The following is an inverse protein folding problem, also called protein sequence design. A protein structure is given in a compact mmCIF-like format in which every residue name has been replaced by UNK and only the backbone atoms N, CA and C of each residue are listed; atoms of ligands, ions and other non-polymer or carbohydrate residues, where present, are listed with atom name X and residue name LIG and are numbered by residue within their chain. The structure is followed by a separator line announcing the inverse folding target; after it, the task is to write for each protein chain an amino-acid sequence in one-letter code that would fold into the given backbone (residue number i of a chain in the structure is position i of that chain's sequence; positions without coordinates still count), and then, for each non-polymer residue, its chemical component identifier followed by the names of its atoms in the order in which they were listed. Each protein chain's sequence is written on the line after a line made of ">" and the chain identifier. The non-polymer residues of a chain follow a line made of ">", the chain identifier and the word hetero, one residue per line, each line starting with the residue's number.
data_IF_836896647491
#
_entry.id   IF_836896647491
#
_cell.length_a   1.000
_cell.length_b   1.000
_cell.length_c   1.000
_cell.angle_alpha   90.00
_cell.angle_beta   90.00
_cell.angle_gamma   90.00
#
_symmetry.space_group_name_H-M   'P 1'
#
loop_
_entity.id
_entity.type
_entity.pdbx_description
1 polymer ?
#
# COMPACT_ATOMS: atom_id res chain seq x y z
N UNK A 1 18.18 -7.02 -11.09
CA UNK A 1 17.27 -7.63 -11.38
C UNK A 1 15.98 -7.23 -10.94
N UNK A 2 15.90 -8.14 -9.42
CA UNK A 2 15.04 -8.49 -8.44
C UNK A 2 14.37 -7.00 -8.30
N UNK A 3 15.11 -6.49 -7.42
CA UNK A 3 14.91 -4.94 -6.86
C UNK A 3 14.14 -3.99 -7.86
N UNK A 4 14.39 -3.94 -8.87
CA UNK A 4 13.91 -3.33 -10.25
C UNK A 4 12.37 -3.50 -10.75
N UNK A 5 12.11 -4.99 -10.51
CA UNK A 5 11.04 -5.66 -10.68
C UNK A 5 9.93 -5.25 -9.33
N UNK A 6 10.19 -4.91 -8.38
CA UNK A 6 9.55 -4.80 -7.36
C UNK A 6 9.52 -3.23 -7.09
N UNK A 7 10.35 -2.19 -8.02
CA UNK A 7 9.78 -0.82 -8.26
C UNK A 7 8.85 -0.19 -9.13
N UNK A 8 9.25 -1.19 -10.87
CA UNK A 8 8.17 -0.91 -11.33
C UNK A 8 6.75 -1.88 -10.75
N UNK A 9 7.15 -2.56 -10.23
CA UNK A 9 5.49 -3.44 -9.86
C UNK A 9 4.65 -2.38 -8.43
N UNK A 10 5.68 -1.44 -7.46
CA UNK A 10 5.25 -0.60 -7.26
C UNK A 10 4.82 0.74 -7.66
N UNK A 11 5.02 1.29 -8.91
CA UNK A 11 4.73 1.89 -9.69
C UNK A 11 3.58 1.95 -10.16
N UNK A 12 3.37 0.82 -11.00
CA UNK A 12 2.44 0.32 -11.05
C UNK A 12 0.67 0.06 -10.37
N UNK A 13 1.34 -0.28 -8.81
CA UNK A 13 0.10 -0.20 -8.24
C UNK A 13 -0.11 0.75 -7.75
N UNK A 14 0.52 1.72 -7.21
CA UNK A 14 0.44 3.26 -7.28
C UNK A 14 -0.08 4.01 -8.20
N UNK A 15 -0.05 3.71 -9.23
CA UNK A 15 -0.89 4.25 -10.64
C UNK A 15 -2.35 3.82 -10.37
N UNK A 16 -2.31 2.32 -9.85
CA UNK A 16 -3.49 1.95 -10.21
C UNK A 16 -4.55 1.85 -8.86
N UNK A 17 -3.87 2.38 -7.88
CA UNK A 17 -4.28 3.07 -6.81
C UNK A 17 -4.91 4.20 -6.86
N UNK A 18 -4.05 5.07 -6.94
CA UNK A 18 -4.11 6.55 -7.43
C UNK A 18 -5.23 6.81 -8.65
N UNK A 19 -5.67 6.16 -9.55
CA UNK A 19 -6.65 6.02 -10.57
C UNK A 19 -7.64 5.55 -9.98
N UNK A 20 -7.92 4.50 -9.51
CA UNK A 20 -9.00 4.25 -8.56
C UNK A 20 -9.80 4.86 -7.36
N UNK A 21 -8.90 5.71 -6.58
CA UNK A 21 -8.61 6.36 -5.32
C UNK A 21 -9.43 8.21 -6.08
N UNK A 22 -8.88 8.55 -6.96
CA UNK A 22 -8.92 9.75 -7.50
C UNK A 22 -10.51 9.55 -8.99
N UNK A 23 -10.24 9.33 -9.17
CA UNK A 23 -11.58 8.69 -10.08
C UNK A 23 -13.35 9.38 -9.33
N UNK A 24 -13.95 10.01 -10.33
CA UNK A 24 -15.36 10.33 -9.67
C UNK A 24 -16.44 9.41 -9.41
N UNK A 25 -16.21 8.32 -10.19
CA UNK A 25 -16.94 6.99 -9.96
C UNK A 25 -16.28 5.94 -8.61
N UNK A 26 -17.06 5.57 -7.46
CA UNK A 26 -16.72 4.88 -6.64
C UNK A 26 -16.19 3.83 -7.39
N UNK A 27 -15.11 2.66 -6.81
CA UNK A 27 -15.31 0.99 -6.98
C UNK A 27 -16.46 0.25 -6.62
N UNK A 28 -17.18 -0.14 -7.48
CA UNK A 28 -18.11 -1.04 -7.44
C UNK A 28 -18.84 -1.61 -5.64
N UNK A 29 -19.24 -1.76 -5.20
CA UNK A 29 -19.31 -2.53 -3.98
C UNK A 29 -19.86 -4.24 -4.55
N UNK A 30 -18.78 -5.03 -4.48
CA UNK A 30 -19.11 -6.52 -4.52
C UNK A 30 -19.71 -7.36 -3.47
N UNK A 31 -18.85 -6.69 -1.88
CA UNK A 31 -19.42 -7.64 -0.91
C UNK A 31 -19.26 -6.34 0.09
N UNK A 32 -20.15 -6.65 1.32
CA UNK A 32 -19.81 -5.54 2.33
C UNK A 32 -18.30 -4.73 2.95
N UNK A 33 -18.36 -3.38 2.57
CA UNK A 33 -17.40 -3.08 3.29
C UNK A 33 -16.12 -3.77 2.21
N UNK A 34 -16.52 -3.48 1.00
CA UNK A 34 -15.66 -3.51 0.22
C UNK A 34 -14.18 -2.83 -0.29
N UNK A 35 -14.47 -1.66 -0.17
CA UNK A 35 -13.93 -0.16 0.23
C UNK A 35 -12.78 -0.58 1.35
N UNK A 36 -12.66 -1.25 2.32
CA UNK A 36 -11.91 -1.58 3.43
C UNK A 36 -10.71 -2.24 3.12
N UNK A 37 -11.59 -3.57 2.22
CA UNK A 37 -10.41 -4.59 1.49
C UNK A 37 -9.13 -3.80 0.38
N UNK A 38 -9.84 -2.92 -0.53
CA UNK A 38 -9.53 -2.34 -1.32
C UNK A 38 -8.18 -1.23 -1.03
N UNK A 39 -8.65 -0.34 0.32
CA UNK A 39 -7.63 0.61 1.19
C UNK A 39 -6.38 -0.70 1.54
N UNK A 40 -6.71 -1.67 2.49
CA UNK A 40 -6.17 -2.78 2.94
C UNK A 40 -4.98 -3.24 2.23
N UNK A 41 -5.78 -3.70 1.42
CA UNK A 41 -4.53 -4.38 0.43
C UNK A 41 -4.09 -3.65 -0.52
N UNK A 42 -4.00 -2.49 -0.87
CA UNK A 42 -3.85 -1.92 -1.84
C UNK A 42 -2.14 -1.50 -0.79
N UNK A 43 -2.74 -0.61 0.48
CA UNK A 43 -1.66 -0.06 1.13
C UNK A 43 -0.58 -1.13 1.33
N UNK A 44 -0.78 -2.29 1.91
CA UNK A 44 -0.50 -3.45 1.94
C UNK A 44 0.50 -3.90 0.75
N UNK A 45 0.02 -4.32 -0.03
CA UNK A 45 1.23 -4.28 -1.27
C UNK A 45 2.13 -3.30 -1.96
N UNK A 46 1.16 -1.68 -1.30
CA UNK A 46 2.68 -0.47 -2.04
C UNK A 46 3.53 -0.53 -0.88
N UNK A 47 3.35 -1.30 0.33
CA UNK A 47 4.27 -1.47 1.56
C UNK A 47 5.20 -2.14 1.24
N UNK A 48 4.95 -3.54 0.70
CA UNK A 48 5.42 -4.56 0.58
C UNK A 48 6.66 -4.45 -0.43
N UNK A 49 5.82 -3.72 -1.82
CA UNK A 49 7.13 -3.70 -2.53
C UNK A 49 8.06 -2.84 -2.85
N UNK A 50 7.84 -1.32 -1.85
CA UNK A 50 8.60 -0.77 -1.57
C UNK A 50 9.48 -1.16 -0.15
N UNK A 51 9.38 -1.74 0.30
CA UNK A 51 10.63 -2.69 1.48
C UNK A 51 11.53 -3.61 0.85
N UNK A 52 10.31 -4.32 0.15
CA UNK A 52 11.64 -5.18 -1.20
C UNK A 52 12.61 -4.51 -1.89
N UNK A 53 11.68 -3.61 -2.64
CA UNK A 53 12.84 -2.60 -3.94
C UNK A 53 13.41 -1.63 -3.38
N UNK A 54 13.49 -1.24 -2.05
CA UNK A 54 14.47 -0.13 -1.36
C UNK A 54 15.40 -0.60 -0.81
N UNK A 55 16.54 0.42 -0.15
CA UNK A 55 17.03 -0.04 0.68
C UNK A 55 16.96 0.21 2.56
N UNK A 56 17.18 0.46 3.28
CA UNK A 56 16.47 -0.23 4.47
C UNK A 56 16.42 1.62 4.82
N UNK A 57 17.53 2.35 4.60
CA UNK A 57 17.50 4.10 4.65
C UNK A 57 16.20 4.85 4.31
N UNK A 58 15.53 3.66 3.00
CA UNK A 58 14.58 4.31 3.33
C UNK A 58 12.93 3.26 3.39
N UNK A 59 13.23 2.74 3.89
CA UNK A 59 11.75 2.35 4.93
C UNK A 59 10.75 3.08 5.71
N UNK A 60 11.58 3.67 6.33
CA UNK A 60 10.78 4.72 7.21
C UNK A 60 10.23 6.08 6.40
N UNK A 61 10.86 6.73 5.53
CA UNK A 61 10.53 7.63 5.19
C UNK A 61 9.78 6.92 3.72
N UNK A 62 10.00 5.80 2.79
CA UNK A 62 8.57 5.33 2.18
C UNK A 62 6.99 4.91 2.74
N UNK A 63 7.36 4.64 3.79
CA UNK A 63 6.17 3.89 4.97
C UNK A 63 5.08 5.04 5.54
N UNK A 64 6.16 6.49 5.99
CA UNK A 64 5.13 7.56 5.94
C UNK A 64 4.93 8.43 4.79
N UNK A 65 5.49 8.14 3.68
CA UNK A 65 5.10 8.63 2.63
C UNK A 65 3.60 7.99 2.59
N UNK A 66 3.83 6.50 2.40
CA UNK A 66 2.40 5.81 2.10
C UNK A 66 1.46 6.11 2.58
N UNK A 67 1.51 6.73 4.35
CA UNK A 67 0.46 7.43 5.49
C UNK A 67 -0.31 8.48 4.77
N UNK A 68 0.80 8.97 4.56
CA UNK A 68 0.62 10.78 3.83
C UNK A 68 -0.22 10.88 2.75
N UNK A 69 -0.06 9.57 1.66
CA UNK A 69 -0.59 9.65 -0.02
C UNK A 69 -1.97 9.41 0.62
N UNK A 70 -1.87 8.00 1.32
CA UNK A 70 -3.34 7.75 2.08
C UNK A 70 -4.68 8.68 2.59
N UNK A 71 -4.34 9.74 3.95
CA UNK A 71 -4.50 10.63 4.12
C UNK A 71 -5.07 11.83 2.95
N UNK A 72 -4.23 12.44 2.04
CA UNK A 72 -4.38 12.63 1.44
C UNK A 72 -5.34 12.16 -0.11
N UNK A 73 -5.65 10.75 -0.24
CA UNK A 73 -6.94 10.51 -1.27
C UNK A 73 -7.66 10.65 -0.66
N UNK A 74 -8.03 10.39 1.30
CA UNK A 74 -8.92 10.46 1.69
C UNK A 74 -9.77 11.82 1.80
N UNK A 75 -8.80 12.75 1.88
CA UNK A 75 -9.08 14.14 2.08
C UNK A 75 -9.46 14.64 0.31
N UNK A 76 -9.07 14.15 -0.72
CA UNK A 76 -9.79 14.29 -1.76
C UNK A 76 -10.85 13.96 -2.09
N UNK A 77 -10.67 12.80 -1.75
CA UNK A 77 -12.22 11.89 -2.04
C UNK A 77 -13.44 12.71 -1.16
N UNK A 78 -13.38 13.12 0.40
CA UNK A 78 -14.51 13.62 0.73
C UNK A 78 -14.64 15.26 0.48
N UNK A 79 -13.49 16.44 -0.42
CA UNK A 79 -13.58 17.43 -0.27
C UNK A 79 -14.11 17.36 -2.38
N UNK A 80 -14.27 16.43 -3.15
CA UNK A 80 -14.50 16.60 -4.39
C UNK A 80 -15.45 15.60 -5.33
N UNK A 81 -15.18 14.62 -4.04
CA UNK A 81 -16.95 13.12 -4.81
C UNK A 81 -17.78 13.76 -3.73
N UNK A 82 -19.12 13.92 -4.40
CA UNK A 82 -19.97 14.40 -4.05
C UNK A 82 -20.81 12.66 -3.13
N UNK A 83 -21.45 12.92 -2.26
CA UNK A 83 -22.11 11.65 -1.59
C UNK A 83 -20.64 11.15 -0.92
N UNK A 84 -19.08 11.42 -0.70
CA UNK A 84 -18.23 10.68 -0.38
C UNK A 84 -17.44 11.46 0.75
N UNK A 85 -17.46 11.30 1.97
CA UNK A 85 -16.47 11.73 3.31
C UNK A 85 -15.52 10.80 3.11
N UNK A 86 -14.40 12.12 3.52
CA UNK A 86 -13.40 11.59 4.63
C UNK A 86 -13.43 10.41 5.78
N UNK A 87 -12.99 9.46 5.67
CA UNK A 87 -13.11 8.47 6.36
C UNK A 87 -11.99 8.05 7.30
N UNK A 88 -12.39 7.98 8.54
CA UNK A 88 -11.10 7.95 9.54
C UNK A 88 -11.29 5.76 9.53
N UNK A 89 -11.76 5.38 9.35
CA UNK A 89 -11.72 4.08 9.36
C UNK A 89 -11.12 3.57 7.68
N UNK A 90 -11.32 4.43 6.70
CA UNK A 90 -10.39 3.95 5.30
C UNK A 90 -9.19 4.28 5.84
N UNK A 91 -8.58 5.53 6.31
CA UNK A 91 -7.15 5.78 6.75
C UNK A 91 -6.86 4.54 7.66
N UNK A 92 -7.69 3.71 8.98
CA UNK A 92 -7.56 3.28 9.47
C UNK A 92 -6.56 1.81 8.89
N UNK A 93 -7.59 1.55 7.72
CA UNK A 93 -6.98 0.23 7.10
C UNK A 93 -5.94 0.84 6.43
N UNK A 94 -5.72 2.05 5.34
CA UNK A 94 -4.28 1.99 4.91
C UNK A 94 -3.19 1.67 5.82
N UNK A 95 -3.61 2.23 7.24
CA UNK A 95 -2.22 2.06 7.97
C UNK A 95 -1.79 0.72 8.58
N UNK A 96 -2.87 -0.11 9.09
CA UNK A 96 -3.23 -1.44 9.25
C UNK A 96 -2.81 -2.05 8.13
N UNK A 97 -2.90 -1.88 6.74
CA UNK A 97 -2.33 -2.56 5.26
C UNK A 97 -0.78 -1.79 5.42
N UNK A 98 -0.39 -1.04 5.18
CA UNK A 98 1.25 -0.87 5.27
C UNK A 98 1.92 -1.12 6.62
N UNK A 99 1.33 -1.08 7.50
CA UNK A 99 1.97 -2.16 9.06
C UNK A 99 2.07 -3.48 8.68
N UNK A 100 0.64 -4.20 8.14
CA UNK A 100 0.95 -5.51 7.56
C UNK A 100 2.12 -6.13 6.42
N UNK A 101 1.74 -4.72 5.47
CA UNK A 101 2.67 -5.43 4.42
C UNK A 101 4.12 -4.98 4.53
N UNK A 102 4.64 -4.46 6.09
CA UNK A 102 6.10 -4.50 6.51
C UNK A 102 6.44 -5.48 6.79
N UNK A 103 5.35 -6.04 7.86
CA UNK A 103 5.71 -7.27 8.41
C UNK A 103 5.98 -8.18 7.46
N UNK A 104 5.13 -8.62 6.50
CA UNK A 104 5.61 -9.25 5.46
C UNK A 104 6.60 -9.26 4.75
N UNK A 105 6.75 -7.91 4.18
CA UNK A 105 8.26 -7.71 3.42
C UNK A 105 9.73 -8.23 4.31
N UNK A 106 9.43 -8.34 6.14
CA UNK A 106 10.38 -8.76 6.90
C UNK A 106 10.53 -9.80 6.96
N UNK A 107 9.56 -10.57 7.24
CA UNK A 107 8.91 -12.08 7.22
C UNK A 107 9.84 -13.06 5.62
N UNK A 108 9.45 -12.24 4.51
CA UNK A 108 10.05 -12.64 3.58
C UNK A 108 11.74 -12.46 3.24
N UNK A 109 11.93 -11.44 3.52
CA UNK A 109 13.50 -11.10 3.56
C UNK A 109 14.70 -11.91 5.09
N UNK A 110 13.75 -12.26 5.88
CA UNK A 110 14.05 -13.13 6.91
C UNK A 110 14.38 -14.77 6.39
N UNK A 111 13.49 -15.32 5.90
CA UNK A 111 13.19 -16.59 5.15
C UNK A 111 14.11 -16.81 4.20
N UNK A 112 14.41 -15.56 3.37
CA UNK A 112 15.37 -15.45 2.21
C UNK A 112 17.29 -15.58 2.42
N UNK A 113 16.83 -14.98 3.70
CA UNK A 113 18.06 -14.93 4.34
C UNK A 113 18.70 -16.32 4.49
N UNK A 114 17.84 -16.81 5.58
CA UNK A 114 18.19 -18.43 6.27
C UNK A 114 18.19 -19.19 5.44
N UNK A 115 17.48 -19.19 4.18
CA UNK A 115 17.69 -20.18 2.89
C UNK A 115 18.81 -20.11 2.11
N UNK A 116 19.86 -18.95 2.01
CA UNK A 116 20.69 -18.72 1.44
C UNK A 116 21.86 -18.60 2.51
N UNK A 117 21.79 -19.02 3.52
CA UNK A 117 22.66 -19.44 4.55
C UNK A 117 22.87 -21.23 4.54
N UNK A 118 21.90 -21.92 4.63
CA UNK A 118 22.03 -23.23 4.07
C UNK A 118 22.48 -24.06 3.22
N UNK A 119 22.68 -22.72 1.98
CA UNK A 119 23.24 -23.83 0.66
C UNK A 119 25.08 -23.20 0.19
N UNK A 120 25.86 -22.51 1.37
CA UNK A 120 26.67 -22.34 1.87
C UNK A 120 27.43 -23.02 2.64
#
# INVERSE_FOLDING_TARGET
>A
MLQTLFRVSFLLVLAAALYAGLKAQPVPQVVSHFDLILHFGAFATLSVLWVLGFPRRWWLPGLTFLLFLGAGIELWQGWALPGRTASLVDMAANASGVAAGFVLALLFRVIDRVNFRHKN
#
